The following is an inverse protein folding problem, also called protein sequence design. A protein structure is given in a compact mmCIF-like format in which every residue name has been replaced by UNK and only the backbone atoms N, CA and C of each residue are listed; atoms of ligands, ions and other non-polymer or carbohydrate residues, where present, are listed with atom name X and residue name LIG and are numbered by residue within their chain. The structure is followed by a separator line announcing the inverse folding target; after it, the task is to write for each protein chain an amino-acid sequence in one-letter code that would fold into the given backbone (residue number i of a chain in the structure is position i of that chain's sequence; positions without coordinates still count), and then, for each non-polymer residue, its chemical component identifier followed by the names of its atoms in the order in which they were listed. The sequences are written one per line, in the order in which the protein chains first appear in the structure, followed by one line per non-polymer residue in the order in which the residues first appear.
data_IF_330057965248
#
_entry.id   IF_330057965248
#
_cell.length_a   1.000
_cell.length_b   1.000
_cell.length_c   1.000
_cell.angle_alpha   90.00
_cell.angle_beta   90.00
_cell.angle_gamma   90.00
#
_symmetry.space_group_name_H-M   'P 1'
#
loop_
_entity.id
_entity.type
_entity.pdbx_description
1 polymer ?
#
# COMPACT_ATOMS: atom_id res chain seq x y z
N UNK A 1 -9.70 -2.26 -10.86
CA UNK A 1 -9.80 -2.40 -9.83
C UNK A 1 -8.90 -1.65 -8.21
N UNK A 2 -9.86 -1.26 -7.64
CA UNK A 2 -9.39 -0.07 -5.99
C UNK A 2 -9.07 -0.98 -5.12
N UNK A 3 -7.36 -1.16 -5.08
CA UNK A 3 -7.40 -2.31 -3.67
C UNK A 3 -7.57 -1.75 -2.73
N UNK A 4 -8.41 -1.79 -1.79
CA UNK A 4 -9.03 -1.48 -0.55
C UNK A 4 -8.26 -2.03 0.72
N UNK A 5 -7.85 -1.93 1.91
CA UNK A 5 -6.74 -2.08 2.76
C UNK A 5 -8.44 -2.76 3.46
N UNK A 6 -9.56 -1.84 3.71
CA UNK A 6 -10.50 -3.09 5.04
C UNK A 6 -11.21 -4.06 4.16
N UNK A 7 -10.81 -3.90 2.51
CA UNK A 7 -11.66 -4.77 1.77
C UNK A 7 -10.46 -6.22 2.05
N UNK A 8 -9.12 -6.49 2.00
CA UNK A 8 -8.27 -7.31 1.84
C UNK A 8 -8.24 -7.68 3.32
N UNK A 9 -8.80 -7.18 4.70
CA UNK A 9 -8.32 -7.28 5.94
C UNK A 9 -9.62 -8.27 6.15
N UNK A 10 -11.11 -7.68 5.19
CA UNK A 10 -12.57 -8.33 5.79
C UNK A 10 -12.07 -9.95 5.05
N UNK A 11 -11.87 -9.66 3.83
CA UNK A 11 -11.56 -11.07 3.17
C UNK A 11 -10.71 -11.88 4.01
N UNK A 12 -9.09 -11.53 4.54
CA UNK A 12 -8.26 -12.50 5.45
C UNK A 12 -9.24 -12.81 6.63
N UNK A 13 -10.06 -12.00 7.51
CA UNK A 13 -10.62 -12.55 8.42
C UNK A 13 -11.20 -13.88 8.10
N UNK A 14 -11.97 -14.08 6.57
CA UNK A 14 -12.77 -15.18 6.05
C UNK A 14 -11.65 -16.31 6.15
N UNK A 15 -10.94 -16.10 5.06
CA UNK A 15 -10.34 -16.84 4.09
C UNK A 15 -8.86 -17.26 5.84
N UNK A 16 -8.33 -16.96 6.41
CA UNK A 16 -7.84 -17.29 7.51
C UNK A 16 -8.33 -18.54 8.32
N UNK A 17 -9.61 -18.78 7.98
CA UNK A 17 -10.21 -20.07 9.23
C UNK A 17 -9.56 -21.26 9.19
N UNK A 18 -9.28 -21.89 9.67
CA UNK A 18 -8.87 -23.57 9.61
C UNK A 18 -10.36 -24.19 10.37
N UNK A 19 -11.20 -24.67 9.44
CA UNK A 19 -12.51 -25.40 9.98
C UNK A 19 -11.81 -26.92 10.51
N UNK A 20 -12.21 -27.51 12.00
CA UNK A 20 -11.50 -28.57 12.49
C UNK A 20 -11.87 -29.60 11.67
N UNK A 21 -13.22 -29.66 11.10
CA UNK A 21 -13.42 -30.82 10.32
C UNK A 21 -13.19 -31.34 8.99
N UNK A 22 -12.03 -30.54 8.45
CA UNK A 22 -12.18 -30.79 6.66
C UNK A 22 -10.72 -29.60 6.35
N UNK A 23 -9.68 -30.10 7.62
CA UNK A 23 -8.14 -30.29 7.81
C UNK A 23 -7.51 -30.27 5.91
N UNK A 24 -8.03 -31.74 5.67
CA UNK A 24 -7.38 -32.08 4.15
C UNK A 24 -8.03 -31.00 3.28
N UNK A 25 -9.35 -30.41 2.89
CA UNK A 25 -9.92 -29.66 1.91
C UNK A 25 -9.37 -28.39 2.17
N UNK A 26 -8.77 -27.79 3.43
CA UNK A 26 -8.20 -26.86 3.71
C UNK A 26 -7.16 -26.65 3.56
N UNK A 27 -6.13 -27.91 3.62
CA UNK A 27 -4.75 -27.79 3.24
C UNK A 27 -4.72 -27.78 1.59
N UNK A 28 -5.77 -28.39 0.87
CA UNK A 28 -5.63 -28.27 -0.88
C UNK A 28 -6.00 -26.86 -1.70
N UNK A 29 -6.98 -26.46 -0.37
CA UNK A 29 -7.08 -24.75 -1.02
C UNK A 29 -6.51 -23.35 -0.61
N UNK A 30 -5.83 -23.94 0.38
CA UNK A 30 -4.33 -22.75 0.72
C UNK A 30 -3.46 -22.29 -0.54
N UNK A 31 -3.12 -23.48 -1.72
CA UNK A 31 -2.32 -22.77 -2.72
C UNK A 31 -3.46 -21.54 -3.66
N UNK A 32 -4.80 -22.21 -3.86
CA UNK A 32 -5.67 -20.94 -4.14
C UNK A 32 -5.54 -19.54 -3.41
N UNK A 33 -5.28 -19.59 -2.25
CA UNK A 33 -5.54 -18.41 -1.12
C UNK A 33 -4.59 -17.74 -1.92
N UNK A 34 -3.18 -18.28 -1.66
CA UNK A 34 -1.87 -17.86 -2.17
C UNK A 34 -1.79 -17.12 -3.22
N UNK A 35 -2.15 -17.92 -4.60
CA UNK A 35 -2.62 -17.19 -5.66
C UNK A 35 -2.97 -16.18 -5.52
N UNK A 36 -4.13 -15.83 -4.82
CA UNK A 36 -4.78 -14.71 -5.04
C UNK A 36 -4.40 -13.65 -4.10
N UNK A 37 -3.67 -13.27 -2.93
CA UNK A 37 -2.90 -12.42 -2.31
C UNK A 37 -1.78 -12.19 -2.64
N UNK A 38 -1.06 -12.92 -3.82
CA UNK A 38 -0.14 -13.15 -4.40
C UNK A 38 -0.46 -12.14 -5.39
N UNK A 39 -1.43 -12.21 -6.36
CA UNK A 39 -2.07 -11.37 -7.20
C UNK A 39 -2.20 -9.84 -6.85
N UNK A 40 -2.73 -10.03 -5.61
CA UNK A 40 -3.10 -8.43 -4.73
C UNK A 40 -1.78 -7.69 -4.94
N UNK A 41 -0.57 -8.87 -4.19
CA UNK A 41 0.65 -8.10 -3.75
C UNK A 41 0.82 -7.66 -4.78
N UNK A 42 1.32 -8.07 -6.36
CA UNK A 42 2.29 -7.91 -7.35
C UNK A 42 1.49 -6.92 -7.85
N UNK A 43 0.12 -6.64 -7.96
CA UNK A 43 -0.59 -5.51 -8.08
C UNK A 43 -0.59 -3.92 -7.42
N UNK A 44 -0.45 -3.90 -5.97
CA UNK A 44 -0.31 -3.28 -5.40
C UNK A 44 1.13 -2.94 -5.75
N UNK A 45 2.22 -3.63 -5.32
CA UNK A 45 3.53 -3.41 -6.06
C UNK A 45 4.00 -2.33 -7.08
N UNK A 46 2.93 -2.93 -8.04
CA UNK A 46 3.41 -2.11 -9.44
C UNK A 46 2.44 -0.78 -9.19
N UNK A 47 1.69 -0.24 -8.69
CA UNK A 47 0.62 0.68 -7.88
C UNK A 47 1.69 1.41 -7.60
N UNK A 48 2.02 0.81 -6.34
CA UNK A 48 3.01 2.26 -5.62
C UNK A 48 4.53 2.67 -6.46
N UNK A 49 4.72 1.61 -7.17
CA UNK A 49 6.00 2.44 -8.12
C UNK A 49 5.51 3.45 -9.07
N UNK A 50 4.24 3.04 -9.75
CA UNK A 50 3.72 4.30 -10.57
C UNK A 50 3.56 5.45 -9.43
N UNK A 51 2.82 5.19 -8.62
CA UNK A 51 2.51 6.46 -7.12
C UNK A 51 3.72 7.00 -6.78
N UNK A 52 5.18 6.36 -6.92
CA UNK A 52 6.15 6.76 -6.60
C UNK A 52 7.01 7.65 -7.91
N UNK A 53 6.83 7.11 -9.15
CA UNK A 53 7.03 8.21 -10.05
C UNK A 53 6.33 9.39 -10.04
N UNK A 54 4.92 9.60 -10.40
CA UNK A 54 4.58 10.38 -9.96
C UNK A 54 4.75 11.01 -9.14
N UNK A 55 5.13 11.01 -7.67
CA UNK A 55 5.12 11.57 -7.03
C UNK A 55 6.50 12.66 -6.89
N UNK A 56 7.73 11.95 -7.97
CA UNK A 56 8.80 12.67 -8.30
C UNK A 56 8.63 13.46 -9.04
N UNK A 57 7.79 13.63 -10.50
CA UNK A 57 7.35 14.32 -11.40
C UNK A 57 6.60 15.59 -10.24
N UNK A 58 5.91 15.20 -9.11
CA UNK A 58 5.35 16.89 -8.85
C UNK A 58 6.11 17.02 -7.84
N UNK A 59 7.02 16.57 -7.51
CA UNK A 59 7.96 17.48 -6.88
C UNK A 59 9.29 18.23 -7.17
N UNK A 60 9.19 17.56 -8.66
CA UNK A 60 9.92 19.05 -9.73
C UNK A 60 9.36 19.57 -9.88
N UNK A 61 7.89 19.70 -10.23
CA UNK A 61 7.31 20.78 -10.92
C UNK A 61 6.72 21.57 -9.56
N UNK A 62 6.50 21.40 -8.46
CA UNK A 62 6.91 22.02 -7.06
C UNK A 62 8.05 22.16 -7.01
N UNK A 63 8.70 22.23 -7.21
CA UNK A 63 10.18 22.41 -6.84
C UNK A 63 10.40 24.00 -8.26
N UNK A 64 10.09 23.62 -8.98
CA UNK A 64 9.96 24.92 -10.73
C UNK A 64 9.21 25.74 -10.15
N UNK A 65 7.55 25.50 -9.57
CA UNK A 65 7.17 26.14 -9.22
C UNK A 65 7.15 27.33 -7.85
N UNK A 66 7.85 27.06 -6.73
CA UNK A 66 8.15 27.52 -5.35
C UNK A 66 9.26 28.22 -5.31
N UNK A 67 10.53 27.89 -6.95
CA UNK A 67 11.22 29.10 -6.88
C UNK A 67 11.59 30.07 -8.22
N UNK A 68 10.40 29.99 -8.57
CA UNK A 68 10.01 31.19 -9.88
C UNK A 68 10.22 30.37 -10.78
N UNK A 69 11.27 29.63 -11.19
CA UNK A 69 11.46 28.35 -12.65
C UNK A 69 10.33 28.27 -13.20
N UNK A 70 9.26 28.51 -13.48
CA UNK A 70 7.89 27.76 -14.11
C UNK A 70 7.14 28.70 -14.66
N UNK A 71 6.94 28.48 -15.83
CA UNK A 71 6.07 29.34 -17.10
C UNK A 71 5.32 29.65 -16.57
N UNK A 72 3.86 30.82 -16.67
CA UNK A 72 2.77 31.39 -16.12
C UNK A 72 1.80 30.02 -17.02
N UNK A 73 2.05 29.66 -18.22
CA UNK A 73 1.25 29.01 -19.15
C UNK A 73 1.27 28.10 -18.07
N UNK A 74 2.30 27.15 -17.71
CA UNK A 74 2.42 25.99 -17.30
C UNK A 74 1.71 26.04 -15.60
N UNK A 75 1.93 27.39 -14.68
CA UNK A 75 1.35 27.20 -13.56
C UNK A 75 -0.38 27.19 -14.08
N UNK A 76 -0.89 28.43 -14.43
CA UNK A 76 -2.59 27.87 -15.42
C UNK A 76 -3.15 27.02 -15.56
N UNK A 77 -1.76 26.48 -16.63
CA UNK A 77 -2.82 24.77 -16.93
C UNK A 77 -2.92 24.05 -16.22
N UNK A 78 -2.03 24.16 -14.68
CA UNK A 78 -1.99 23.32 -13.63
C UNK A 78 -3.39 23.85 -12.39
N UNK A 79 -3.49 24.97 -12.66
CA UNK A 79 -4.53 25.38 -11.71
C UNK A 79 -3.90 26.08 -10.50
N UNK A 80 -2.56 26.49 -10.61
CA UNK A 80 -1.81 26.82 -9.30
C UNK A 80 -1.64 28.51 -9.46
N UNK A 81 -1.49 29.01 -8.12
CA UNK A 81 -1.80 30.32 -7.95
C UNK A 81 -0.33 31.10 -8.45
N UNK A 82 -0.36 31.82 -9.26
CA UNK A 82 0.91 32.57 -9.92
C UNK A 82 1.59 33.17 -8.76
N UNK A 83 1.16 33.40 -8.00
CA UNK A 83 2.17 33.73 -6.77
C UNK A 83 1.58 32.61 -5.34
N UNK A 84 2.67 32.03 -5.20
CA UNK A 84 2.56 30.58 -4.61
C UNK A 84 3.53 31.32 -2.71
N UNK A 85 3.44 32.61 -2.56
CA UNK A 85 3.72 33.39 -1.56
C UNK A 85 3.18 34.79 -0.79
N UNK A 86 1.99 34.66 -1.74
CA UNK A 86 0.96 35.87 -1.44
C UNK A 86 1.59 36.86 -1.30
N UNK A 87 3.08 37.61 -1.82
CA UNK A 87 4.05 38.42 -1.91
C UNK A 87 4.51 38.71 -1.12
N UNK A 88 4.70 37.46 -0.09
CA UNK A 88 6.23 37.20 1.09
C UNK A 88 7.47 36.83 0.29
N UNK A 89 8.59 37.68 0.99
CA UNK A 89 10.17 37.75 0.29
C UNK A 89 10.25 36.31 1.31
N UNK A 90 10.32 34.84 0.62
CA UNK A 90 10.73 33.65 1.33
C UNK A 90 12.94 33.37 1.58
N UNK A 91 12.79 33.18 2.85
CA UNK A 91 14.54 32.89 2.56
C UNK A 91 14.43 31.15 1.99
N UNK A 92 15.61 30.88 1.65
CA UNK A 92 16.03 29.34 1.23
C UNK A 92 15.19 28.44 2.20
N UNK A 93 15.38 29.33 3.55
CA UNK A 93 15.34 27.82 4.70
C UNK A 93 14.27 27.89 5.28
N UNK A 94 13.16 28.55 4.97
CA UNK A 94 11.42 28.58 5.53
C UNK A 94 10.61 27.89 3.93
N UNK A 95 11.66 27.55 2.74
CA UNK A 95 11.15 27.03 1.46
C UNK A 95 10.73 25.52 1.87
N UNK A 96 11.23 24.81 2.92
CA UNK A 96 10.88 23.29 3.37
C UNK A 96 9.31 23.60 4.32
N UNK A 97 9.15 24.08 4.89
CA UNK A 97 7.94 25.00 5.47
C UNK A 97 6.75 24.46 4.14
N UNK A 98 6.86 25.34 3.21
CA UNK A 98 5.94 25.13 2.20
C UNK A 98 5.70 24.28 1.71
N UNK A 99 6.90 23.23 1.04
CA UNK A 99 6.89 21.82 0.38
C UNK A 99 6.41 20.74 1.24
N UNK A 100 6.50 21.10 2.68
CA UNK A 100 5.97 19.96 3.69
C UNK A 100 4.27 20.11 3.76
N UNK A 101 3.97 21.69 3.70
CA UNK A 101 2.62 21.63 4.09
C UNK A 101 1.98 21.76 2.30
N UNK A 102 2.65 21.62 1.77
CA UNK A 102 1.90 21.46 0.06
C UNK A 102 0.90 20.57 0.06
N UNK A 103 -0.43 20.63 -0.24
CA UNK A 103 -1.45 19.73 -0.07
C UNK A 103 -1.49 18.53 -1.36
N UNK A 104 -0.80 19.13 -2.53
CA UNK A 104 -0.93 18.08 -3.43
C UNK A 104 0.36 17.20 -2.88
N UNK A 105 1.45 17.54 -2.68
CA UNK A 105 2.49 17.17 -2.20
C UNK A 105 2.49 15.83 -0.50
N UNK A 106 1.29 16.43 0.32
CA UNK A 106 0.67 15.57 1.31
C UNK A 106 -0.25 14.88 0.57
N UNK A 107 -1.02 14.66 -0.10
CA UNK A 107 -1.70 13.41 -0.81
C UNK A 107 -0.98 12.82 -2.05
N UNK A 108 -0.10 13.23 -2.09
CA UNK A 108 0.79 12.09 -2.86
C UNK A 108 1.92 11.58 -1.94
N UNK A 109 1.59 11.74 -0.75
CA UNK A 109 3.01 11.25 0.31
C UNK A 109 1.70 10.01 1.02
N UNK A 110 0.55 9.89 1.40
CA UNK A 110 -0.16 9.61 1.62
C UNK A 110 -0.77 8.39 1.01
N UNK A 111 -1.11 8.78 -0.45
CA UNK A 111 -0.90 7.93 -1.18
C UNK A 111 -0.19 6.81 -1.15
N UNK A 112 1.25 6.79 -1.11
CA UNK A 112 2.59 5.98 -0.78
C UNK A 112 2.74 5.69 0.53
N UNK A 113 2.14 6.08 0.81
CA UNK A 113 2.06 5.51 2.77
C UNK A 113 1.16 4.26 2.63
N UNK A 114 -0.44 4.57 2.26
CA UNK A 114 -1.12 3.43 2.06
C UNK A 114 -0.71 2.39 1.51
N UNK A 115 -0.05 2.94 0.14
CA UNK A 115 0.41 1.40 -0.49
C UNK A 115 1.42 0.70 -0.02
N UNK A 116 2.34 1.49 0.64
CA UNK A 116 3.04 0.78 1.25
C UNK A 116 2.61 -0.63 2.51
N UNK A 117 1.40 -0.15 3.44
CA UNK A 117 0.72 -0.42 3.98
C UNK A 117 0.30 -1.89 4.05
N UNK A 118 -0.77 -1.69 2.47
CA UNK A 118 -0.96 -2.38 1.78
C UNK A 118 -0.37 -3.60 0.99
N UNK A 119 0.95 -3.56 0.91
CA UNK A 119 2.04 -4.27 0.55
C UNK A 119 2.54 -5.17 1.93
N UNK A 120 2.72 -4.34 3.03
CA UNK A 120 2.47 -5.07 3.83
C UNK A 120 2.17 -5.50 5.02
N UNK A 121 0.81 -5.63 4.61
CA UNK A 121 -0.45 -6.75 5.25
C UNK A 121 -0.84 -7.82 4.36
N UNK A 122 -0.42 -7.50 3.05
CA UNK A 122 -0.51 -8.39 2.21
C UNK A 122 0.92 -9.70 2.16
N UNK A 123 2.27 -8.76 2.20
CA UNK A 123 3.12 -9.78 2.83
C UNK A 123 2.77 -10.84 3.90
N UNK A 124 2.56 -10.39 5.10
CA UNK A 124 2.43 -10.93 6.01
C UNK A 124 1.14 -11.93 5.96
N UNK A 125 0.27 -11.64 5.07
CA UNK A 125 -0.65 -12.65 4.21
C UNK A 125 -0.20 -13.82 3.70
N UNK A 126 0.65 -13.58 3.17
CA UNK A 126 1.72 -14.87 1.86
C UNK A 126 2.18 -15.17 2.83
N UNK A 127 3.08 -14.65 3.70
CA UNK A 127 3.88 -15.54 4.47
C UNK A 127 2.81 -16.12 5.42
N UNK A 128 1.70 -15.65 6.39
CA UNK A 128 0.83 -16.87 6.80
C UNK A 128 0.61 -17.81 5.95
N UNK A 129 0.48 -17.94 5.09
CA UNK A 129 -0.35 -19.01 4.03
C UNK A 129 0.61 -19.81 3.58
N UNK A 130 2.38 -19.10 3.49
CA UNK A 130 3.27 -20.27 3.83
C UNK A 130 3.35 -21.39 4.35
N UNK A 131 3.50 -20.85 6.00
CA UNK A 131 3.27 -21.60 7.28
C UNK A 131 1.70 -22.14 7.58
N UNK A 132 0.93 -22.03 6.91
CA UNK A 132 -0.56 -22.89 6.97
C UNK A 132 -0.50 -24.23 7.02
N UNK A 133 0.32 -24.96 5.87
CA UNK A 133 0.48 -26.28 6.40
C UNK A 133 0.97 -26.84 7.62
N UNK A 134 2.16 -26.05 8.27
CA UNK A 134 2.73 -26.82 9.34
C UNK A 134 1.42 -26.70 10.42
N UNK A 135 0.96 -25.30 10.63
CA UNK A 135 -0.16 -25.40 11.57
C UNK A 135 -1.68 -26.42 10.97
N UNK A 136 -1.50 -26.58 10.04
CA UNK A 136 -2.82 -27.92 10.07
C UNK A 136 -2.33 -29.41 10.02
N UNK A 137 -0.76 -29.51 9.74
CA UNK A 137 -0.34 -30.23 10.46
C UNK A 137 0.05 -30.68 11.98
N UNK A 138 0.14 -29.60 12.81
CA UNK A 138 -0.11 -29.50 14.05
C UNK A 138 -1.00 -29.83 14.55
N UNK A 139 -2.31 -29.51 14.40
CA UNK A 139 -3.51 -29.67 14.52
C UNK A 139 -4.10 -31.17 14.13
N UNK A 140 -3.56 -31.75 13.27
CA UNK A 140 -3.84 -33.50 12.61
C UNK A 140 -2.79 -34.26 13.69
N UNK A 141 -1.69 -33.83 14.37
CA UNK A 141 -0.94 -34.63 14.87
C UNK A 141 -1.70 -34.57 16.53
N UNK A 142 -2.22 -33.42 17.19
CA UNK A 142 -2.98 -33.37 18.28
C UNK A 142 -4.08 -33.87 18.26
N UNK A 143 -4.95 -34.28 17.45
CA UNK A 143 -5.51 -35.55 17.06
C UNK A 143 -5.72 -36.51 16.43
N UNK A 144 -4.56 -36.72 16.82
CA UNK A 144 -4.32 -38.35 17.05
C UNK A 144 -3.44 -38.69 17.96
N UNK A 145 -3.30 -37.84 18.67
CA UNK A 145 -2.60 -37.91 20.26
C UNK A 145 -3.75 -37.64 21.24
N UNK A 146 -4.88 -37.31 20.91
CA UNK A 146 -6.23 -37.37 21.87
C UNK A 146 -6.85 -38.85 21.47
N UNK A 147 -6.76 -39.61 20.18
CA UNK A 147 -6.91 -40.44 19.70
C UNK A 147 -6.51 -41.82 20.43
N UNK A 148 -5.52 -41.59 21.09
CA UNK A 148 -4.50 -42.65 21.66
C UNK A 148 -3.49 -42.89 20.46
N UNK A 149 -3.46 -42.51 19.59
CA UNK A 149 -2.53 -42.66 18.22
C UNK A 149 -1.32 -42.46 18.41
#
# INVERSE_FOLDING_TARGET
MKLDLEMILSEWKTDCQIPMHQLDETSRNTPMLHAKYLQYLSTAKLSLKRAEHAQKILLKDKWLYYNGKMDEDAIKSKGWEPDPFGGLKILKGEMEHYYDSDPEIQRSEEKIAYLKTVIDTLNEIVNNLNWRHQTIGNMIRWKQFEAGA
#
